data_IF_693114422045
#
_entry.id   IF_693114422045
#
_cell.length_a   1.000
_cell.length_b   1.000
_cell.length_c   1.000
_cell.angle_alpha   90.00
_cell.angle_beta   90.00
_cell.angle_gamma   90.00
#
_symmetry.space_group_name_H-M   'P 1'
#
loop_
_entity.id
_entity.type
_entity.pdbx_description
1 polymer ?
#
# COMPACT_ATOMS: atom_id res chain seq x y z
N UNK A 1 -3.22 14.12 -19.01
CA UNK A 1 -1.87 14.55 -18.45
C UNK A 1 -0.67 13.50 -18.15
N UNK A 2 -0.68 12.57 -19.16
CA UNK A 2 -0.47 11.20 -17.88
C UNK A 2 1.61 11.29 -18.16
N UNK A 3 2.03 12.42 -18.63
CA UNK A 3 3.49 13.06 -17.99
C UNK A 3 3.21 13.51 -16.26
N UNK A 4 2.80 14.14 -15.56
CA UNK A 4 2.41 14.61 -14.60
C UNK A 4 2.18 13.54 -13.43
N UNK A 5 1.35 12.82 -13.56
CA UNK A 5 0.87 11.56 -12.81
C UNK A 5 1.29 10.33 -13.02
N UNK A 6 1.27 9.79 -14.37
CA UNK A 6 1.17 8.53 -14.65
C UNK A 6 2.94 8.09 -14.73
N UNK A 7 4.14 8.78 -14.94
CA UNK A 7 5.22 8.66 -15.42
C UNK A 7 6.00 8.32 -14.42
N UNK A 8 6.42 8.73 -13.38
CA UNK A 8 6.72 7.85 -12.11
C UNK A 8 6.30 6.51 -12.08
N UNK A 9 5.02 6.57 -11.84
CA UNK A 9 4.37 5.00 -11.97
C UNK A 9 4.76 4.07 -13.01
N UNK A 10 5.15 4.23 -14.13
CA UNK A 10 5.66 3.26 -15.55
C UNK A 10 6.91 3.13 -15.60
N UNK A 11 7.98 4.07 -14.66
CA UNK A 11 9.12 3.98 -14.49
C UNK A 11 9.04 3.01 -12.97
N UNK A 12 8.84 3.21 -11.85
CA UNK A 12 8.40 2.10 -10.75
C UNK A 12 8.10 0.41 -11.50
N UNK A 13 6.91 0.24 -12.24
CA UNK A 13 6.71 -0.65 -12.61
C UNK A 13 7.17 -1.48 -13.95
N UNK A 14 7.66 -0.98 -14.56
CA UNK A 14 9.08 -1.69 -15.52
C UNK A 14 10.23 -1.61 -14.99
N UNK A 15 10.55 -1.04 -14.25
CA UNK A 15 11.80 -1.50 -13.18
C UNK A 15 11.59 -2.78 -11.88
N UNK A 16 10.33 -2.98 -11.60
CA UNK A 16 9.95 -3.83 -10.30
C UNK A 16 9.12 -5.20 -11.27
N UNK A 17 8.69 -4.83 -12.23
CA UNK A 17 7.50 -5.67 -12.45
C UNK A 17 8.00 -6.32 -14.19
N UNK A 18 8.38 -5.27 -14.93
CA UNK A 18 8.69 -5.40 -16.11
C UNK A 18 7.46 -4.80 -17.04
N UNK A 19 6.47 -4.49 -16.47
CA UNK A 19 4.95 -3.75 -17.26
C UNK A 19 5.13 -1.86 -17.19
N UNK A 20 4.34 -1.28 -17.94
CA UNK A 20 4.59 -0.28 -18.19
C UNK A 20 2.97 0.00 -17.47
N UNK A 21 2.03 -0.66 -17.21
CA UNK A 21 0.92 -0.67 -16.73
C UNK A 21 0.95 -1.28 -14.76
N UNK A 22 -0.19 -1.06 -14.14
CA UNK A 22 -0.60 -2.07 -12.85
C UNK A 22 -0.75 -3.28 -13.35
N UNK A 23 -0.04 -4.23 -12.74
CA UNK A 23 -0.34 -6.13 -12.77
C UNK A 23 -1.55 -6.61 -13.04
N UNK A 24 -2.44 -5.78 -12.30
CA UNK A 24 -3.62 -6.41 -11.69
C UNK A 24 -5.28 -5.98 -11.90
N UNK A 25 -6.41 -6.47 -12.09
CA UNK A 25 -7.55 -6.16 -12.90
C UNK A 25 -8.02 -5.60 -11.33
N UNK A 26 -9.32 -5.15 -12.57
CA UNK A 26 -10.90 -4.60 -10.97
C UNK A 26 -11.21 -6.19 -10.51
N UNK A 27 -11.25 -7.13 -10.91
CA UNK A 27 -11.62 -8.55 -10.58
C UNK A 27 -11.22 -9.03 -9.02
N UNK A 28 -9.48 -8.25 -9.00
CA UNK A 28 -9.07 -8.70 -7.74
C UNK A 28 -9.35 -7.98 -6.44
N UNK A 29 -10.48 -7.04 -7.00
CA UNK A 29 -11.11 -6.32 -5.78
C UNK A 29 -12.02 -7.15 -4.99
N UNK A 30 -12.61 -8.14 -5.55
CA UNK A 30 -13.59 -9.14 -5.27
C UNK A 30 -12.64 -10.28 -4.63
N UNK A 31 -10.80 -10.52 -4.71
CA UNK A 31 -10.36 -11.60 -3.84
C UNK A 31 -9.62 -10.77 -3.20
N UNK A 32 -9.03 -9.78 -2.75
CA UNK A 32 -8.59 -9.35 -1.93
C UNK A 32 -8.85 -9.40 -0.31
N UNK A 33 -8.10 -9.52 0.68
CA UNK A 33 -8.54 -9.67 1.91
C UNK A 33 -8.19 -7.98 2.59
N UNK A 34 -7.38 -7.45 2.51
CA UNK A 34 -6.85 -6.39 2.73
C UNK A 34 -7.11 -5.30 1.35
N UNK A 35 -7.45 -4.24 1.81
CA UNK A 35 -7.43 -2.97 0.58
C UNK A 35 -6.39 -1.82 0.90
N UNK A 36 -5.35 -1.88 1.10
CA UNK A 36 -4.31 -1.05 1.05
C UNK A 36 -4.28 0.36 0.09
N UNK A 37 -5.28 1.25 0.42
CA UNK A 37 -5.24 2.60 -0.23
C UNK A 37 -4.59 3.80 -0.01
N UNK A 38 -3.16 4.03 -0.45
CA UNK A 38 -2.04 5.22 -0.13
C UNK A 38 -1.86 5.95 -1.46
N UNK A 39 -2.26 7.19 -1.12
CA UNK A 39 -2.26 8.29 -1.90
C UNK A 39 -2.98 8.57 -2.57
N UNK A 40 -4.24 8.07 -2.64
CA UNK A 40 -5.46 7.98 -3.68
C UNK A 40 -6.39 8.61 -3.00
N UNK A 41 -7.90 8.87 -3.91
CA UNK A 41 -8.83 9.65 -2.86
C UNK A 41 -9.91 8.92 -3.68
N UNK A 42 -9.97 7.56 -3.60
CA UNK A 42 -10.70 6.25 -4.51
C UNK A 42 -12.53 6.64 -4.52
N UNK A 43 -13.13 7.41 -3.13
CA UNK A 43 -14.36 7.96 -3.50
C UNK A 43 -14.61 8.86 -3.53
N UNK A 44 -13.86 9.67 -4.39
CA UNK A 44 -13.81 11.01 -5.51
C UNK A 44 -13.31 10.51 -6.90
N UNK A 45 -12.55 10.33 -6.82
CA UNK A 45 -11.07 9.81 -7.91
C UNK A 45 -11.97 8.87 -9.08
N UNK A 46 -12.49 7.28 -8.12
CA UNK A 46 -13.10 6.05 -8.67
C UNK A 46 -14.46 5.82 -8.43
N UNK A 47 -15.10 6.15 -7.87
CA UNK A 47 -16.82 6.84 -6.78
C UNK A 47 -17.20 4.47 -7.30
N UNK A 48 -16.82 4.30 -8.62
CA UNK A 48 -17.77 3.41 -9.03
C UNK A 48 -16.47 1.43 -8.61
N UNK A 49 -14.79 1.78 -8.59
CA UNK A 49 -14.51 0.74 -7.11
C UNK A 49 -14.46 0.90 -6.12
N UNK A 50 -14.80 2.37 -5.25
CA UNK A 50 -14.95 2.35 -3.74
C UNK A 50 -16.30 1.90 -3.05
N UNK A 51 -17.41 2.03 -4.26
CA UNK A 51 -18.90 1.60 -4.26
C UNK A 51 -19.01 0.11 -4.59
N UNK A 52 -18.32 -0.74 -4.96
CA UNK A 52 -17.77 -1.81 -5.42
C UNK A 52 -17.18 -2.24 -3.76
N UNK A 53 -15.99 -2.32 -3.51
CA UNK A 53 -15.68 -2.39 -2.20
C UNK A 53 -15.95 -2.22 -1.38
N UNK A 54 -17.03 -1.13 -0.64
CA UNK A 54 -17.84 -0.89 0.26
C UNK A 54 -18.93 -1.85 -0.13
N UNK A 55 -19.15 -2.54 -0.72
CA UNK A 55 -20.75 -3.29 -1.58
C UNK A 55 -20.23 -4.60 -0.71
N UNK A 56 -18.84 -5.17 -1.26
CA UNK A 56 -18.61 -6.14 -0.71
C UNK A 56 -18.04 -6.34 0.89
N UNK A 57 -17.16 -5.39 2.04
CA UNK A 57 -17.43 -5.06 3.03
C UNK A 57 -19.14 -5.33 3.49
N UNK A 58 -19.88 -4.49 2.78
CA UNK A 58 -21.11 -4.41 3.90
C UNK A 58 -22.33 -5.78 3.30
N UNK A 59 -22.04 -6.73 2.33
CA UNK A 59 -22.49 -7.61 2.19
C UNK A 59 -21.68 -9.34 2.97
N UNK A 60 -20.59 -8.75 3.11
CA UNK A 60 -19.66 -10.15 3.85
C UNK A 60 -18.82 -9.53 4.78
N UNK A 61 -19.03 -8.73 6.24
CA UNK A 61 -18.41 -8.05 6.61
C UNK A 61 -17.10 -9.00 7.74
N UNK A 62 -16.02 -8.56 7.36
CA UNK A 62 -14.74 -9.08 7.97
C UNK A 62 -14.20 -9.17 6.62
N UNK A 63 -15.11 -9.95 5.24
CA UNK A 63 -14.28 -10.25 4.72
C UNK A 63 -12.51 -9.43 3.42
N UNK A 64 -12.96 -8.11 3.82
CA UNK A 64 -12.02 -7.25 3.59
C UNK A 64 -11.63 -5.70 4.32
N UNK A 65 -10.12 -6.12 4.77
CA UNK A 65 -9.77 -5.29 5.53
C UNK A 65 -9.16 -3.60 4.65
N UNK A 66 -9.74 -2.43 4.51
CA UNK A 66 -9.68 -1.46 4.39
C UNK A 66 -8.67 -0.74 5.11
N UNK A 67 -7.23 -0.21 4.50
CA UNK A 67 -6.48 0.82 5.26
C UNK A 67 -6.52 1.74 3.99
N UNK A 68 -6.45 2.89 4.76
CA UNK A 68 -5.82 4.09 3.98
C UNK A 68 -5.31 5.22 4.74
N UNK A 69 -4.20 5.39 3.62
CA UNK A 69 -3.02 6.15 4.11
C UNK A 69 -2.80 7.50 3.28
N UNK A 70 -3.63 8.49 3.97
CA UNK A 70 -3.53 9.69 3.16
C UNK A 70 -3.48 11.05 4.13
N UNK A 71 -2.95 11.83 4.47
CA UNK A 71 -2.74 12.90 5.49
C UNK A 71 -4.37 13.61 5.84
N UNK A 72 -4.93 13.41 4.89
CA UNK A 72 -6.15 14.54 5.31
C UNK A 72 -7.55 13.32 5.33
N UNK A 73 -8.28 13.37 6.17
CA UNK A 73 -9.67 12.94 6.80
C UNK A 73 -10.72 12.65 4.88
N UNK A 74 -10.11 12.47 4.46
CA UNK A 74 -11.20 12.06 3.09
C UNK A 74 -12.82 11.37 3.00
N UNK A 75 -13.56 11.37 2.46
CA UNK A 75 -14.31 10.39 2.55
C UNK A 75 -14.09 8.81 2.12
N UNK A 76 -12.76 8.72 1.49
CA UNK A 76 -11.81 7.78 1.79
C UNK A 76 -11.38 7.01 2.81
N UNK A 77 -10.79 7.87 3.60
CA UNK A 77 -9.84 7.56 4.52
C UNK A 77 -11.45 7.48 5.73
N UNK A 78 -12.69 8.29 5.88
CA UNK A 78 -13.81 8.09 6.77
C UNK A 78 -14.56 6.87 6.72
N UNK A 79 -14.21 5.57 5.90
CA UNK A 79 -14.68 4.70 5.28
C UNK A 79 -13.44 3.62 5.72
N UNK A 80 -12.36 4.05 6.25
CA UNK A 80 -11.65 2.97 6.21
C UNK A 80 -11.44 2.42 8.03
N UNK A 81 -11.32 1.19 8.25
CA UNK A 81 -10.99 0.48 8.89
C UNK A 81 -9.67 0.80 10.06
N UNK A 82 -8.61 1.08 8.82
CA UNK A 82 -7.60 1.71 9.59
C UNK A 82 -7.49 3.58 8.57
N UNK A 83 -7.15 4.33 9.40
CA UNK A 83 -6.73 5.46 8.53
C UNK A 83 -4.73 5.91 9.26
N UNK A 84 -4.18 6.15 8.45
CA UNK A 84 -2.67 6.61 8.86
C UNK A 84 -2.71 7.96 8.52
N UNK A 85 -2.77 9.14 8.98
CA UNK A 85 -2.50 10.24 8.79
C UNK A 85 -1.20 10.76 8.63
N UNK A 86 -0.17 9.96 8.33
CA UNK A 86 0.80 10.39 7.84
C UNK A 86 1.25 11.95 7.15
N UNK A 87 2.43 12.41 7.66
CA UNK A 87 3.16 13.75 7.30
C UNK A 87 3.00 13.88 5.62
N UNK A 88 2.84 14.50 5.09
CA UNK A 88 3.37 14.39 3.72
C UNK A 88 4.71 13.72 2.96
N UNK A 89 4.59 13.29 1.86
CA UNK A 89 6.49 13.09 1.34
C UNK A 89 6.86 11.94 2.31
N UNK A 90 6.07 11.52 3.37
CA UNK A 90 6.62 10.17 4.63
C UNK A 90 6.16 8.71 4.01
N UNK A 91 5.49 8.71 2.87
CA UNK A 91 5.10 6.82 2.10
C UNK A 91 6.33 6.25 2.30
N UNK A 92 7.19 6.18 1.69
CA UNK A 92 8.48 5.66 1.90
C UNK A 92 8.50 5.24 3.13
N UNK A 93 8.95 6.09 4.00
CA UNK A 93 9.10 5.45 5.34
C UNK A 93 8.27 4.86 5.97
N UNK A 94 6.77 4.48 6.11
CA UNK A 94 5.52 3.89 6.21
C UNK A 94 5.85 2.82 5.56
N UNK A 95 6.24 2.80 4.11
CA UNK A 95 6.78 1.11 3.20
C UNK A 95 7.67 0.94 4.01
N UNK A 96 8.76 1.04 4.23
CA UNK A 96 10.05 0.11 4.80
C UNK A 96 9.43 0.03 5.94
N UNK A 97 8.82 0.68 6.87
CA UNK A 97 8.09 0.36 8.43
C UNK A 97 7.61 -0.95 8.24
N UNK A 98 6.58 -1.10 7.33
CA UNK A 98 5.78 -2.46 6.72
C UNK A 98 6.32 -3.56 6.74
N UNK A 99 7.01 -3.13 6.06
CA UNK A 99 8.68 -4.43 5.13
C UNK A 99 8.81 -4.58 6.61
N UNK A 100 9.88 -4.36 7.58
CA UNK A 100 10.35 -4.68 8.67
C UNK A 100 9.93 -5.41 9.59
N UNK A 101 8.44 -4.78 9.73
CA UNK A 101 7.68 -5.36 10.39
C UNK A 101 7.11 -6.80 10.02
N UNK A 102 6.97 -6.96 8.69
CA UNK A 102 6.99 -8.46 7.88
C UNK A 102 8.29 -9.09 8.32
N UNK A 103 9.30 -8.80 8.08
CA UNK A 103 10.47 -9.20 7.66
C UNK A 103 10.87 -9.90 9.05
N UNK A 104 10.11 -9.02 10.10
CA UNK A 104 10.85 -9.47 12.02
C UNK A 104 9.56 -10.61 12.08
N UNK A 105 8.61 -10.63 11.53
CA UNK A 105 7.45 -11.71 12.05
C UNK A 105 7.33 -12.71 11.13
N UNK A 106 8.32 -12.98 10.05
CA UNK A 106 8.64 -14.30 9.19
C UNK A 106 7.58 -14.24 8.29
N UNK A 107 6.91 -13.21 7.85
CA UNK A 107 5.14 -12.69 7.51
C UNK A 107 5.88 -12.81 6.13
N UNK A 108 6.72 -13.02 5.06
CA UNK A 108 7.49 -12.88 3.67
C UNK A 108 7.24 -14.91 3.29
N UNK A 109 7.50 -14.83 1.96
CA UNK A 109 7.40 -15.97 1.01
C UNK A 109 9.40 -16.26 1.10
N UNK A 110 9.99 -16.80 1.49
CA UNK A 110 11.16 -17.11 1.22
C UNK A 110 11.35 -17.76 -0.26
N UNK A 111 10.15 -18.64 -0.76
CA UNK A 111 10.60 -19.51 -2.26
C UNK A 111 10.32 -18.56 -3.33
N UNK A 112 9.01 -17.67 -2.98
CA UNK A 112 9.09 -16.64 -3.87
C UNK A 112 9.87 -15.66 -3.84
N UNK A 113 10.61 -14.79 -3.12
CA UNK A 113 11.92 -14.35 -3.02
C UNK A 113 13.44 -14.87 -3.44
N UNK A 114 13.57 -15.99 -3.52
CA UNK A 114 14.75 -16.88 -4.25
C UNK A 114 14.03 -17.16 -5.81
N UNK A 115 13.02 -17.54 -5.81
CA UNK A 115 12.92 -17.46 -7.37
C UNK A 115 12.37 -16.66 -8.53
N UNK A 116 11.68 -15.81 -7.42
CA UNK A 116 11.40 -14.50 -8.60
C UNK A 116 11.72 -13.21 -8.52
N UNK A 117 12.77 -12.85 -7.65
CA UNK A 117 13.02 -11.56 -7.33
C UNK A 117 14.84 -11.34 -7.37
N UNK A 118 15.19 -10.24 -7.25
CA UNK A 118 16.61 -10.21 -7.32
C UNK A 118 16.90 -8.88 -6.31
N UNK A 119 18.22 -8.49 -5.86
CA UNK A 119 18.51 -7.64 -5.04
C UNK A 119 17.92 -7.88 -3.57
N UNK A 120 16.92 -8.53 -2.84
CA UNK A 120 16.62 -9.07 -1.43
C UNK A 120 17.70 -8.84 -0.78
N UNK A 121 19.14 -8.92 -0.41
CA UNK A 121 20.26 -8.32 0.57
C UNK A 121 19.82 -7.31 0.66
N UNK A 122 19.71 -6.20 -0.76
CA UNK A 122 19.92 -5.02 -0.54
C UNK A 122 19.11 -4.52 0.15
N UNK A 123 17.89 -4.80 -0.43
CA UNK A 123 16.34 -4.19 0.28
C UNK A 123 16.45 -4.84 1.67
N UNK A 124 16.53 -5.70 2.08
CA UNK A 124 16.62 -6.13 3.81
C UNK A 124 17.49 -5.01 4.61
N UNK A 125 18.79 -4.61 4.35
CA UNK A 125 19.38 -4.07 4.64
C UNK A 125 19.13 -2.45 4.63
N UNK A 126 17.97 -2.49 3.99
CA UNK A 126 17.27 -0.81 3.59
C UNK A 126 16.14 -1.40 4.94
N UNK A 127 15.14 -2.23 5.04
CA UNK A 127 14.45 -2.49 5.64
C UNK A 127 14.31 -2.29 6.85
N UNK A 128 15.27 -3.16 7.50
CA UNK A 128 15.71 -3.64 8.49
C UNK A 128 16.50 -2.33 9.34
N UNK A 129 16.71 -0.88 9.00
CA UNK A 129 16.74 -0.24 9.88
C UNK A 129 15.63 0.90 10.12
N UNK A 130 14.11 0.70 9.01
CA UNK A 130 12.93 1.58 9.82
C UNK A 130 12.42 1.23 10.80
N UNK A 131 12.71 0.63 11.75
CA UNK A 131 12.19 0.32 12.77
C UNK A 131 10.49 1.18 13.37
N UNK A 132 9.65 0.52 13.73
CA UNK A 132 8.24 1.43 14.15
C UNK A 132 8.64 2.32 15.04
N UNK A 133 9.45 2.44 15.53
CA UNK A 133 9.38 4.20 16.23
C UNK A 133 10.49 4.99 15.31
N UNK A 134 11.10 4.84 15.10
CA UNK A 134 11.96 5.71 13.44
C UNK A 134 10.47 6.19 12.75
N UNK A 135 9.65 5.28 12.50
CA UNK A 135 8.96 5.51 10.97
C UNK A 135 7.67 6.37 11.83
N UNK A 136 7.12 5.87 13.10
CA UNK A 136 6.39 6.71 13.32
C UNK A 136 6.43 8.11 14.03
N UNK A 137 7.86 8.16 14.12
CA UNK A 137 8.52 9.85 14.68
C UNK A 137 8.54 10.44 13.34
N UNK A 138 9.28 9.89 12.01
CA UNK A 138 9.42 10.46 10.68
C UNK A 138 7.85 10.95 9.84
N UNK A 139 6.99 9.92 10.08
CA UNK A 139 5.72 9.65 9.39
C UNK A 139 4.83 11.05 10.24
N UNK A 140 5.00 11.34 11.02
CA UNK A 140 3.87 11.95 12.34
C UNK A 140 2.67 11.27 13.21
N UNK A 141 3.10 9.98 13.23
CA UNK A 141 1.70 9.20 13.77
C UNK A 141 2.45 8.83 14.71
N UNK A 142 1.51 8.02 15.71
CA UNK A 142 1.38 6.77 16.94
C UNK A 142 2.51 5.53 16.78
N UNK A 143 3.28 4.98 17.50
CA UNK A 143 3.94 4.05 17.23
C UNK A 143 2.75 2.95 17.52
#
# INVERSE_FOLDING_TARGET
NSRLCMSSAVAGYTRSLGSDGPPCSYEDLDHCTVAFLIGTNTAECHPVLFQRLLKRKRKNPGSVKIVVVDPRRTDTAKAADIHLPIAPGSDLALLHGIAHLVLRENGQDPAFIDDHTENYDAFFDVAARWTPRRVALFCNIPE
#
